data_IF_020168473900
#
_entry.id   IF_020168473900
#
_cell.length_a   1.000
_cell.length_b   1.000
_cell.length_c   1.000
_cell.angle_alpha   90.00
_cell.angle_beta   90.00
_cell.angle_gamma   90.00
#
_symmetry.space_group_name_H-M   'P 1'
#
loop_
_entity.id
_entity.type
_entity.pdbx_description
1 polymer ?
#
# COMPACT_ATOMS: atom_id res chain seq x y z
N UNK A 1 -11.60 27.31 22.24
CA UNK A 1 -13.01 27.10 21.33
C UNK A 1 -14.49 26.57 22.63
N UNK A 2 -15.04 26.86 22.65
CA UNK A 2 -16.39 26.36 23.39
C UNK A 2 -16.49 24.69 22.84
N UNK A 3 -16.42 24.97 21.64
CA UNK A 3 -16.75 23.08 20.70
C UNK A 3 -15.64 22.53 21.11
N UNK A 4 -15.74 20.89 21.75
CA UNK A 4 -14.87 20.00 21.80
C UNK A 4 -14.09 19.55 20.74
N UNK A 5 -12.92 19.70 20.46
CA UNK A 5 -11.86 18.90 19.51
C UNK A 5 -11.83 19.54 18.65
N UNK A 6 -12.25 21.16 18.63
CA UNK A 6 -11.64 22.59 17.50
C UNK A 6 -10.95 23.33 18.40
N UNK A 7 -9.76 23.70 18.19
CA UNK A 7 -9.08 24.89 18.29
C UNK A 7 -8.66 25.73 17.43
N UNK A 8 -8.26 26.79 18.01
CA UNK A 8 -7.60 27.65 17.02
C UNK A 8 -6.21 27.84 17.32
N UNK A 9 -5.51 28.52 16.43
CA UNK A 9 -3.98 29.07 16.36
C UNK A 9 -3.58 30.68 16.16
N UNK A 10 -3.75 31.42 16.77
CA UNK A 10 -3.56 32.96 16.45
C UNK A 10 -2.21 32.97 15.75
N UNK A 11 -2.32 33.69 14.40
CA UNK A 11 -1.16 34.07 13.60
C UNK A 11 -0.67 35.03 13.92
N UNK A 12 0.88 36.00 13.25
CA UNK A 12 1.07 37.01 13.89
C UNK A 12 0.16 38.18 12.76
N UNK A 13 -0.79 37.89 12.01
CA UNK A 13 -1.52 39.02 11.49
C UNK A 13 -2.98 38.91 11.74
N UNK A 14 -3.01 39.43 13.23
CA UNK A 14 -4.05 38.32 14.11
C UNK A 14 -5.53 37.52 13.31
N UNK A 15 -4.72 36.69 12.20
CA UNK A 15 -5.83 35.74 12.04
C UNK A 15 -5.88 34.57 12.70
N UNK A 16 -6.73 33.75 12.58
CA UNK A 16 -7.09 32.79 13.78
C UNK A 16 -6.96 31.38 12.41
N UNK A 17 -6.44 30.47 12.41
CA UNK A 17 -6.39 29.29 11.82
C UNK A 17 -6.78 27.50 13.25
N UNK A 18 -8.07 27.43 12.31
CA UNK A 18 -8.77 26.82 12.75
C UNK A 18 -8.78 25.21 12.44
N UNK A 19 -8.36 24.40 13.40
CA UNK A 19 -7.88 23.08 13.67
C UNK A 19 -9.09 21.69 14.94
N UNK A 20 -9.61 20.69 13.45
CA UNK A 20 -10.42 20.24 14.37
C UNK A 20 -9.36 18.26 14.51
N UNK A 21 -9.96 17.71 15.61
CA UNK A 21 -9.39 17.00 16.57
C UNK A 21 -10.27 15.39 16.55
N UNK A 22 -10.79 14.43 15.64
CA UNK A 22 -11.25 13.31 16.11
C UNK A 22 -10.72 12.12 15.67
N UNK A 23 -11.29 10.76 16.39
CA UNK A 23 -10.71 9.36 16.38
C UNK A 23 -11.26 9.32 14.45
N UNK A 24 -10.32 8.60 14.14
CA UNK A 24 -10.15 7.55 13.08
C UNK A 24 -9.70 6.57 13.15
N UNK A 25 -10.46 5.24 13.16
CA UNK A 25 -9.78 3.47 13.12
C UNK A 25 -8.82 3.74 14.64
N UNK A 26 -9.43 4.42 15.88
CA UNK A 26 -9.19 4.09 17.04
C UNK A 26 -7.87 4.85 17.42
N UNK A 27 -7.23 5.98 16.09
CA UNK A 27 -6.07 7.19 16.03
C UNK A 27 -6.55 7.87 16.38
N UNK A 28 -6.19 9.04 16.94
CA UNK A 28 -6.26 10.90 17.01
C UNK A 28 -6.09 11.13 15.49
N UNK A 29 -6.64 11.59 14.67
CA UNK A 29 -6.18 12.70 13.51
C UNK A 29 -6.57 14.30 14.33
N UNK A 30 -5.75 14.95 13.39
CA UNK A 30 -5.73 16.31 13.33
C UNK A 30 -5.82 16.84 12.35
N UNK A 31 -6.73 17.47 11.77
CA UNK A 31 -6.84 18.14 10.20
C UNK A 31 -7.33 19.61 10.69
N UNK A 32 -6.88 20.62 10.01
CA UNK A 32 -6.90 21.92 9.19
C UNK A 32 -8.09 21.93 8.57
N UNK A 33 -8.72 22.75 9.34
CA UNK A 33 -10.48 23.51 8.91
C UNK A 33 -9.84 24.04 7.94
N UNK A 34 -9.54 25.46 8.30
CA UNK A 34 -9.08 26.50 7.22
C UNK A 34 -8.62 28.16 8.06
N UNK A 35 -9.09 28.86 7.93
CA UNK A 35 -8.70 30.37 8.25
C UNK A 35 -9.54 31.18 8.49
N UNK A 36 -9.42 31.94 9.35
CA UNK A 36 -11.08 32.91 9.89
C UNK A 36 -10.79 34.53 8.38
N UNK A 37 -9.61 34.70 7.96
CA UNK A 37 -9.47 35.76 6.76
C UNK A 37 -10.61 34.87 5.23
N UNK A 38 -10.71 33.38 5.34
CA UNK A 38 -11.29 32.47 4.26
C UNK A 38 -12.68 32.31 4.98
N UNK A 39 -13.07 33.01 5.74
CA UNK A 39 -14.97 32.87 6.26
C UNK A 39 -14.87 31.92 7.41
N UNK A 40 -13.81 31.00 7.75
CA UNK A 40 -13.60 29.84 9.14
C UNK A 40 -13.90 30.65 10.20
N UNK A 41 -14.91 29.62 11.37
CA UNK A 41 -14.87 30.43 12.14
C UNK A 41 -14.85 28.89 13.43
N UNK A 42 -15.47 29.17 14.52
CA UNK A 42 -15.18 27.64 15.44
C UNK A 42 -16.71 27.05 15.28
N UNK A 43 -17.80 27.77 14.92
CA UNK A 43 -18.93 26.56 14.05
C UNK A 43 -18.48 26.22 13.18
N UNK A 44 -18.17 26.74 12.32
CA UNK A 44 -18.20 25.55 10.82
C UNK A 44 -16.88 24.67 10.65
N UNK A 45 -15.64 25.05 12.06
CA UNK A 45 -14.87 23.86 12.03
C UNK A 45 -15.68 22.64 13.05
N UNK A 46 -16.26 23.20 13.90
CA UNK A 46 -17.26 21.86 14.61
C UNK A 46 -18.00 21.08 13.76
N UNK A 47 -19.28 21.94 12.42
CA UNK A 47 -20.03 21.62 11.78
C UNK A 47 -18.90 20.40 10.34
N UNK A 48 -17.57 20.82 10.31
CA UNK A 48 -16.76 19.73 9.17
C UNK A 48 -16.51 18.56 10.72
N UNK A 49 -16.34 18.80 11.57
CA UNK A 49 -15.90 18.16 12.81
C UNK A 49 -16.71 16.93 12.71
N UNK A 50 -17.70 17.11 12.81
CA UNK A 50 -19.11 15.89 12.87
C UNK A 50 -19.54 15.29 11.83
N UNK A 51 -19.40 16.40 10.94
CA UNK A 51 -19.18 15.53 9.19
C UNK A 51 -18.11 14.22 8.73
N UNK A 52 -17.21 15.12 9.80
CA UNK A 52 -15.79 13.72 9.44
C UNK A 52 -16.49 12.85 10.52
N UNK A 53 -16.63 12.76 11.39
CA UNK A 53 -17.28 11.88 12.63
C UNK A 53 -18.29 10.91 11.91
N UNK A 54 -18.87 10.91 11.12
CA UNK A 54 -20.24 10.43 11.15
C UNK A 54 -19.76 10.17 9.50
N UNK A 55 -18.91 10.44 8.61
CA UNK A 55 -18.68 9.58 7.91
C UNK A 55 -17.85 8.70 8.15
N UNK A 56 -17.17 8.71 9.40
CA UNK A 56 -16.28 7.65 10.09
C UNK A 56 -17.33 6.55 11.02
N UNK A 57 -18.47 6.66 10.99
CA UNK A 57 -19.45 6.28 11.92
C UNK A 57 -20.30 5.47 10.72
N UNK A 58 -20.25 6.20 10.00
CA UNK A 58 -20.76 5.07 8.37
C UNK A 58 -19.76 3.85 7.74
N UNK A 59 -19.01 4.62 7.41
CA UNK A 59 -17.92 3.34 7.44
C UNK A 59 -17.75 2.57 8.62
N UNK A 60 -17.88 2.76 9.77
CA UNK A 60 -18.25 1.82 11.23
C UNK A 60 -19.73 0.90 10.73
N UNK A 61 -20.53 1.52 10.42
CA UNK A 61 -21.36 1.11 10.35
C UNK A 61 -22.01 -0.10 9.36
N UNK A 62 -21.44 0.24 7.83
CA UNK A 62 -20.95 -0.69 7.47
C UNK A 62 -20.53 -1.88 7.28
N UNK A 63 -19.23 -1.60 8.28
CA UNK A 63 -18.13 -2.70 8.98
C UNK A 63 -19.00 -3.61 9.79
N UNK A 64 -19.97 -3.32 10.59
CA UNK A 64 -20.84 -3.77 11.58
C UNK A 64 -22.13 -4.45 10.68
N UNK A 65 -22.67 -3.90 9.61
CA UNK A 65 -23.54 -4.71 9.25
C UNK A 65 -22.62 -6.01 8.47
N UNK A 66 -21.49 -5.70 7.72
CA UNK A 66 -20.70 -7.12 7.27
C UNK A 66 -20.61 -8.04 8.55
N UNK A 67 -20.44 -7.96 9.50
CA UNK A 67 -20.42 -8.50 10.67
C UNK A 67 -21.32 -8.92 11.84
N UNK A 68 -22.54 -7.95 11.36
CA UNK A 68 -24.19 -9.18 11.81
C UNK A 68 -24.44 -9.95 10.94
N UNK A 69 -24.09 -10.22 9.76
CA UNK A 69 -24.55 -10.59 8.84
C UNK A 69 -23.76 -11.83 8.55
N UNK A 70 -22.08 -12.16 9.10
CA UNK A 70 -21.53 -13.03 8.84
C UNK A 70 -21.44 -14.27 9.95
N UNK A 71 -22.78 -14.06 10.99
CA UNK A 71 -22.38 -15.29 11.99
C UNK A 71 -23.35 -16.54 11.19
N UNK A 72 -22.17 -17.55 10.66
CA UNK A 72 -22.84 -18.51 10.05
C UNK A 72 -22.13 -18.48 8.59
N UNK A 73 -21.51 -17.96 7.88
CA UNK A 73 -20.82 -17.69 6.88
C UNK A 73 -19.29 -18.33 7.06
N UNK A 74 -19.26 -19.58 5.97
CA UNK A 74 -17.33 -19.92 5.79
C UNK A 74 -16.75 -18.76 5.11
N UNK A 75 -15.82 -17.91 5.67
CA UNK A 75 -15.14 -16.74 4.89
C UNK A 75 -13.95 -18.19 4.46
N UNK A 76 -14.38 -18.39 3.29
CA UNK A 76 -13.05 -19.03 2.50
C UNK A 76 -11.79 -18.10 1.89
N UNK A 77 -10.92 -18.50 1.45
CA UNK A 77 -9.96 -17.69 0.64
C UNK A 77 -10.51 -17.06 -0.36
N UNK A 78 -11.17 -17.52 -1.30
CA UNK A 78 -11.55 -16.59 -2.78
C UNK A 78 -12.55 -15.55 -1.77
N UNK A 79 -13.54 -15.92 -1.39
CA UNK A 79 -14.43 -14.64 -0.55
C UNK A 79 -13.62 -13.42 -0.20
N UNK A 80 -12.71 -13.96 0.89
CA UNK A 80 -11.63 -13.16 1.34
C UNK A 80 -10.93 -12.30 0.34
N UNK A 81 -10.80 -12.83 -0.70
CA UNK A 81 -9.79 -12.17 -1.76
C UNK A 81 -10.77 -11.33 -2.72
N UNK A 82 -11.70 -11.21 -2.74
CA UNK A 82 -12.75 -11.03 -2.90
C UNK A 82 -13.38 -9.05 -2.72
N UNK A 83 -13.44 -9.38 -1.27
CA UNK A 83 -13.60 -8.41 -0.43
C UNK A 83 -12.28 -7.36 -0.50
N UNK A 84 -10.89 -8.08 -0.53
CA UNK A 84 -9.64 -7.15 -0.50
C UNK A 84 -9.64 -6.62 -1.61
N UNK A 85 -9.78 -7.12 -2.34
CA UNK A 85 -9.89 -6.46 -3.97
C UNK A 85 -10.78 -5.27 -3.94
N UNK A 86 -12.21 -5.39 -3.17
CA UNK A 86 -13.48 -4.34 -3.42
C UNK A 86 -13.08 -3.37 -2.62
N UNK A 87 -12.56 -3.65 -1.33
CA UNK A 87 -11.99 -2.48 -0.10
C UNK A 87 -11.10 -1.50 -0.24
N UNK A 88 -10.29 -2.28 -1.69
CA UNK A 88 -9.37 -1.23 -2.19
C UNK A 88 -8.98 -1.15 -2.89
N UNK A 89 -9.18 -0.27 -3.87
CA UNK A 89 -9.42 -0.15 -5.39
C UNK A 89 -8.04 0.36 -5.95
N UNK A 90 -7.26 1.34 -5.31
CA UNK A 90 -6.22 2.17 -5.10
C UNK A 90 -4.59 1.22 -4.95
N UNK A 91 -4.95 -0.29 -4.99
CA UNK A 91 -4.19 -1.22 -4.17
C UNK A 91 -2.86 -1.11 -5.33
N UNK A 92 -1.79 -0.35 -4.91
CA UNK A 92 -0.30 -0.59 -5.52
C UNK A 92 0.22 -2.31 -6.20
N UNK A 93 0.17 -2.52 -7.10
CA UNK A 93 0.37 -3.79 -7.61
C UNK A 93 -1.15 -5.13 -7.68
N UNK A 94 -2.38 -4.52 -7.45
CA UNK A 94 -3.47 -5.36 -7.91
C UNK A 94 -3.45 -6.28 -8.78
N UNK A 95 -2.78 -5.67 -10.16
CA UNK A 95 -2.84 -7.05 -11.23
C UNK A 95 -2.14 -8.04 -10.16
N UNK A 96 -1.25 -8.38 -9.84
CA UNK A 96 0.35 -8.74 -9.63
C UNK A 96 -0.65 -9.44 -8.35
N UNK A 97 -1.15 -9.27 -7.67
CA UNK A 97 -1.99 -9.97 -6.48
C UNK A 97 -3.00 -10.47 -7.12
N UNK A 98 -3.80 -10.17 -8.41
CA UNK A 98 -4.96 -10.81 -9.20
C UNK A 98 -4.00 -12.21 -9.51
N UNK A 99 -2.94 -12.15 -10.42
CA UNK A 99 -1.78 -12.78 -10.95
C UNK A 99 -1.73 -13.79 -10.01
N UNK A 100 -0.98 -13.49 -9.07
CA UNK A 100 -0.47 -14.63 -7.95
C UNK A 100 -1.76 -15.69 -7.26
N UNK A 101 -2.78 -15.02 -6.89
CA UNK A 101 -4.16 -15.68 -6.42
C UNK A 101 -4.50 -16.93 -7.73
N UNK A 102 -4.64 -16.32 -8.63
CA UNK A 102 -5.34 -16.99 -9.70
C UNK A 102 -4.33 -18.35 -10.19
N UNK A 103 -3.32 -17.75 -9.95
CA UNK A 103 -2.37 -19.17 -11.19
C UNK A 103 -1.41 -19.92 -9.47
N UNK A 104 -1.60 -19.50 -8.40
CA UNK A 104 -0.88 -20.12 -7.53
C UNK A 104 -2.01 -20.64 -6.11
N UNK A 105 -2.30 -19.25 -5.54
CA UNK A 105 -3.29 -20.05 -4.51
C UNK A 105 -4.81 -20.76 -4.54
N UNK A 106 -5.07 -20.04 -5.73
CA UNK A 106 -7.13 -20.52 -6.07
C UNK A 106 -7.02 -22.04 -6.17
N UNK A 107 -6.24 -23.03 -6.84
CA UNK A 107 -6.34 -24.53 -6.97
C UNK A 107 -6.38 -25.37 -5.36
N UNK A 108 -5.07 -24.43 -4.38
CA UNK A 108 -4.58 -25.24 -3.05
C UNK A 108 -5.82 -24.52 -2.12
N UNK A 109 -6.05 -23.51 -2.10
CA UNK A 109 -6.51 -22.79 -0.90
C UNK A 109 -7.96 -21.32 -1.43
N UNK A 110 -8.46 -21.68 -2.42
CA UNK A 110 -9.47 -21.17 -2.92
C UNK A 110 -10.54 -21.32 -1.67
N UNK A 111 -11.60 -22.24 -1.62
CA UNK A 111 -12.17 -23.20 -0.49
C UNK A 111 -11.95 -23.11 0.56
N UNK A 112 -10.72 -23.11 0.74
CA UNK A 112 -10.47 -23.11 2.29
C UNK A 112 -10.78 -22.31 2.61
N UNK A 113 -11.25 -22.10 4.59
CA UNK A 113 -11.17 -21.35 5.70
C UNK A 113 -9.52 -20.96 5.79
N UNK A 114 -8.85 -19.48 6.31
CA UNK A 114 -7.86 -19.55 6.53
C UNK A 114 -7.59 -20.56 7.82
N UNK A 115 -8.94 -20.67 8.98
CA UNK A 115 -8.44 -21.15 10.30
C UNK A 115 -8.40 -22.50 9.89
N UNK A 116 -8.51 -23.53 9.32
CA UNK A 116 -8.74 -24.65 8.57
C UNK A 116 -7.34 -24.92 7.82
N UNK A 117 -6.53 -24.03 7.57
CA UNK A 117 -5.32 -24.58 6.76
C UNK A 117 -4.27 -24.82 8.00
N UNK A 118 -3.60 -25.85 8.06
CA UNK A 118 -2.47 -26.56 8.11
C UNK A 118 -1.23 -26.25 8.11
N UNK A 119 -0.04 -26.19 8.68
CA UNK A 119 1.31 -26.40 8.07
C UNK A 119 1.44 -27.49 7.27
N UNK A 120 0.86 -28.51 7.40
CA UNK A 120 1.15 -29.34 6.48
C UNK A 120 0.91 -29.05 5.33
N UNK A 121 -0.26 -28.48 5.23
CA UNK A 121 -0.76 -27.69 3.45
C UNK A 121 0.05 -26.61 3.11
N UNK A 122 0.41 -26.36 4.27
CA UNK A 122 1.68 -24.82 3.64
C UNK A 122 3.12 -25.48 3.08
N UNK A 123 3.56 -26.31 3.78
CA UNK A 123 4.73 -27.32 3.31
C UNK A 123 4.78 -27.93 2.13
N UNK A 124 3.14 -28.76 2.21
CA UNK A 124 3.54 -29.27 0.53
C UNK A 124 2.99 -28.03 -0.62
N UNK A 125 2.56 -27.09 -0.10
CA UNK A 125 2.29 -26.28 -1.08
C UNK A 125 3.59 -25.36 -1.65
N UNK A 126 4.33 -25.08 -0.38
CA UNK A 126 5.54 -24.32 -0.84
C UNK A 126 6.85 -25.60 -1.64
N UNK A 127 6.02 -27.10 -1.54
CA UNK A 127 7.02 -27.81 -2.56
C UNK A 127 6.52 -27.94 -3.96
N UNK A 128 5.42 -27.87 -3.80
CA UNK A 128 4.85 -27.50 -5.18
C UNK A 128 5.23 -26.54 -5.81
N UNK A 129 5.11 -25.58 -5.60
CA UNK A 129 5.60 -24.14 -5.96
C UNK A 129 7.21 -24.45 -6.39
N UNK A 130 8.27 -24.97 -5.65
CA UNK A 130 9.54 -25.05 -6.13
C UNK A 130 9.75 -26.02 -7.20
N UNK A 131 8.64 -27.47 -7.38
CA UNK A 131 8.71 -28.55 -8.36
C UNK A 131 8.12 -27.50 -9.59
N UNK A 132 7.54 -26.26 -9.90
CA UNK A 132 7.58 -25.97 -10.67
C UNK A 132 8.57 -24.62 -10.96
N UNK A 133 9.41 -25.12 -10.68
CA UNK A 133 10.84 -24.25 -10.76
C UNK A 133 10.53 -22.34 -10.71
N UNK A 134 10.17 -22.38 -9.99
CA UNK A 134 9.95 -21.24 -9.52
C UNK A 134 11.02 -20.37 -8.17
N UNK A 135 11.54 -19.12 -8.59
CA UNK A 135 12.25 -18.46 -8.19
C UNK A 135 11.58 -18.42 -6.67
N UNK A 136 12.55 -18.53 -5.71
CA UNK A 136 12.22 -18.39 -4.30
C UNK A 136 11.82 -16.98 -3.65
N UNK A 137 12.00 -15.93 -4.74
CA UNK A 137 11.65 -14.75 -4.12
C UNK A 137 10.16 -14.94 -5.15
N UNK A 138 9.38 -15.35 -5.73
CA UNK A 138 8.04 -15.81 -6.15
C UNK A 138 7.31 -16.63 -5.03
N UNK A 139 8.00 -17.90 -4.94
CA UNK A 139 7.29 -18.71 -4.05
C UNK A 139 7.04 -17.55 -2.42
N UNK A 140 8.17 -16.69 -2.09
CA UNK A 140 7.95 -15.99 -0.66
C UNK A 140 6.66 -14.59 -1.07
N UNK A 141 6.82 -14.24 -2.36
CA UNK A 141 5.55 -13.31 -2.71
C UNK A 141 4.45 -14.11 -2.52
N UNK A 142 4.42 -15.60 -3.19
CA UNK A 142 2.75 -16.32 -3.33
C UNK A 142 2.38 -15.86 -1.91
N UNK A 143 3.60 -16.76 -0.88
CA UNK A 143 2.80 -16.96 0.40
C UNK A 143 2.85 -15.85 1.57
N UNK A 144 3.40 -14.33 1.40
CA UNK A 144 3.15 -13.05 1.65
C UNK A 144 1.84 -12.53 1.12
N UNK A 145 1.38 -13.01 -0.07
CA UNK A 145 -0.20 -13.01 0.11
C UNK A 145 -0.95 -13.93 0.04
N UNK A 146 -1.06 -14.81 0.42
CA UNK A 146 -1.43 -15.94 1.85
C UNK A 146 -1.93 -15.51 2.81
N UNK A 147 -0.24 -14.99 3.48
CA UNK A 147 -0.35 -14.17 4.96
C UNK A 147 -1.24 -13.14 4.94
N UNK A 148 -1.17 -12.28 4.10
CA UNK A 148 -1.61 -10.98 3.53
C UNK A 148 -3.14 -11.53 3.73
N UNK A 149 -4.25 -12.07 3.59
CA UNK A 149 -5.45 -12.00 3.04
C UNK A 149 -5.98 -12.77 4.54
N UNK A 150 -5.38 -13.84 5.24
CA UNK A 150 -5.20 -14.20 6.46
C UNK A 150 -5.66 -13.04 7.26
N UNK A 151 -4.33 -12.21 7.63
CA UNK A 151 -3.85 -10.83 8.36
C UNK A 151 -5.27 -9.93 8.22
N UNK A 152 -5.42 -9.77 6.50
CA UNK A 152 -6.44 -8.71 6.36
C UNK A 152 -8.24 -9.74 7.27
N UNK A 153 -8.55 -10.97 6.75
CA UNK A 153 -9.62 -11.00 7.14
C UNK A 153 -10.02 -11.13 8.99
N UNK A 154 -8.86 -11.62 9.27
CA UNK A 154 -8.76 -11.22 11.26
C UNK A 154 -9.10 -9.86 11.81
N UNK A 155 -8.32 -8.97 10.50
CA UNK A 155 -8.34 -7.17 10.77
C UNK A 155 -10.07 -7.18 10.32
N UNK A 156 -10.60 -7.36 9.72
CA UNK A 156 -12.48 -7.71 9.42
C UNK A 156 -13.09 -7.97 10.57
N UNK A 157 -12.55 -8.82 11.32
CA UNK A 157 -13.40 -9.86 12.43
C UNK A 157 -13.73 -11.18 10.98
N UNK A 158 -13.57 -11.36 9.98
CA UNK A 158 -13.91 -12.23 9.27
C UNK A 158 -13.94 -14.08 9.65
N UNK A 159 -12.67 -14.38 10.72
CA UNK A 159 -12.57 -14.96 10.83
C UNK A 159 -11.14 -15.19 11.63
N UNK A 160 -10.59 -16.05 12.54
CA UNK A 160 -9.57 -16.21 13.29
C UNK A 160 -8.07 -16.52 12.70
N UNK A 161 -7.89 -16.80 11.19
CA UNK A 161 -6.94 -16.48 10.70
C UNK A 161 -6.22 -17.59 10.77
N UNK A 162 -4.96 -17.96 10.19
CA UNK A 162 -3.94 -18.73 10.21
C UNK A 162 -3.54 -18.85 11.82
N UNK A 163 -3.58 -20.09 12.09
CA UNK A 163 -3.38 -21.14 13.61
C UNK A 163 -1.93 -20.60 13.48
N UNK A 164 -1.00 -20.65 12.76
CA UNK A 164 0.20 -20.62 13.31
C UNK A 164 0.89 -19.43 12.24
N UNK A 165 2.02 -19.18 12.40
CA UNK A 165 3.39 -18.48 11.97
C UNK A 165 3.61 -18.76 10.90
N UNK A 166 3.48 -18.49 9.65
CA UNK A 166 4.02 -18.97 8.17
C UNK A 166 5.72 -18.56 7.82
N UNK A 167 6.35 -19.34 7.74
CA UNK A 167 7.75 -19.08 7.66
C UNK A 167 7.97 -18.38 6.25
N UNK A 168 9.05 -17.50 5.92
CA UNK A 168 8.97 -17.35 4.73
C UNK A 168 10.07 -17.77 4.37
N UNK A 169 10.24 -18.19 3.28
CA UNK A 169 11.56 -18.81 2.42
C UNK A 169 12.57 -17.89 2.27
N UNK A 170 13.50 -17.43 2.94
CA UNK A 170 15.00 -16.93 2.65
C UNK A 170 15.17 -16.68 1.40
N UNK A 171 15.55 -15.36 0.65
CA UNK A 171 15.95 -14.63 -0.54
C UNK A 171 17.17 -14.07 -0.70
N UNK A 172 18.01 -14.98 -1.29
CA UNK A 172 19.71 -14.58 -1.53
C UNK A 172 19.25 -14.06 -2.83
N UNK A 173 19.25 -12.86 -3.06
CA UNK A 173 19.20 -12.32 -4.66
C UNK A 173 19.45 -10.89 -4.91
N UNK A 174 20.69 -10.53 -3.89
CA UNK A 174 21.26 -9.31 -3.68
C UNK A 174 22.12 -9.35 -4.58
N UNK A 175 22.21 -8.80 -5.96
CA UNK A 175 23.17 -8.50 -7.24
C UNK A 175 24.14 -7.14 -6.97
N UNK A 176 24.76 -6.70 -6.25
CA UNK A 176 25.47 -5.85 -6.30
C UNK A 176 26.85 -6.27 -7.49
N UNK A 177 25.98 -5.50 -8.48
CA UNK A 177 26.91 -5.54 -9.95
C UNK A 177 27.38 -4.06 -10.34
N UNK A 178 28.52 -3.61 -9.91
CA UNK A 178 28.78 -2.25 -10.38
C UNK A 178 29.66 -1.90 -11.81
N UNK A 179 29.69 -1.14 -12.19
CA UNK A 179 30.27 -1.21 -13.30
C UNK A 179 31.50 -0.62 -12.91
N UNK A 180 32.50 -1.23 -13.91
CA UNK A 180 34.19 -1.19 -14.08
C UNK A 180 34.52 -0.04 -14.50
N UNK A 181 35.52 0.65 -13.95
CA UNK A 181 35.79 2.58 -14.75
C UNK A 181 35.61 2.41 -16.53
N UNK A 182 36.66 1.72 -16.90
CA UNK A 182 36.34 0.66 -18.21
C UNK A 182 35.02 0.79 -18.66
N UNK A 183 34.03 -0.07 -18.22
CA UNK A 183 32.44 -0.18 -18.52
C UNK A 183 31.97 1.02 -19.05
N UNK A 184 32.40 1.94 -17.46
CA UNK A 184 31.28 3.68 -17.47
C UNK A 184 32.38 3.94 -18.79
N UNK A 185 33.39 4.33 -19.49
CA UNK A 185 33.86 4.81 -20.13
C UNK A 185 33.59 4.11 -21.64
N UNK A 186 32.76 3.13 -21.52
CA UNK A 186 32.39 2.76 -22.89
C UNK A 186 31.18 3.03 -22.87
N UNK A 187 30.54 3.07 -22.05
CA UNK A 187 28.94 3.36 -21.68
C UNK A 187 28.90 4.93 -22.30
N UNK A 188 29.71 5.83 -21.73
CA UNK A 188 29.80 6.98 -22.36
C UNK A 188 29.97 7.60 -23.28
N UNK A 189 30.64 6.92 -23.96
CA UNK A 189 31.22 6.74 -25.71
C UNK A 189 29.89 6.20 -26.12
N UNK A 190 29.43 5.20 -25.94
CA UNK A 190 28.20 4.62 -26.80
C UNK A 190 27.28 5.70 -26.87
N UNK A 191 26.86 6.47 -25.74
CA UNK A 191 25.87 7.48 -25.84
C UNK A 191 26.12 8.45 -26.18
N UNK A 192 27.52 8.87 -26.50
CA UNK A 192 28.11 10.33 -27.20
C UNK A 192 28.17 9.69 -28.72
N UNK A 193 27.92 8.97 -29.47
CA UNK A 193 27.74 8.22 -30.37
C UNK A 193 25.84 7.43 -30.50
N UNK A 194 25.21 7.46 -29.97
CA UNK A 194 24.20 6.96 -30.44
C UNK A 194 23.09 7.92 -31.20
N UNK A 195 22.34 7.91 -31.81
CA UNK A 195 21.45 9.11 -32.73
C UNK A 195 20.41 9.38 -31.84
N UNK A 196 20.29 8.68 -31.00
CA UNK A 196 18.57 8.82 -30.11
C UNK A 196 19.32 9.54 -28.86
N UNK A 197 18.91 10.98 -28.83
CA UNK A 197 19.55 11.95 -27.69
C UNK A 197 18.41 11.60 -26.81
N UNK A 198 17.34 10.95 -27.11
CA UNK A 198 16.57 11.14 -25.46
C UNK A 198 16.57 9.55 -24.87
N UNK A 199 16.81 8.78 -25.76
CA UNK A 199 17.52 7.23 -25.46
C UNK A 199 18.54 7.72 -24.18
N UNK A 200 19.74 8.36 -24.94
CA UNK A 200 21.06 8.90 -24.52
C UNK A 200 20.74 9.38 -22.91
N UNK A 201 20.48 10.69 -23.40
CA UNK A 201 19.79 11.63 -22.31
C UNK A 201 18.89 11.00 -21.11
N UNK A 202 18.52 10.21 -21.07
CA UNK A 202 17.62 9.21 -20.17
C UNK A 202 18.95 8.41 -19.58
N UNK A 203 19.77 7.43 -20.11
CA UNK A 203 20.59 6.54 -19.25
C UNK A 203 21.88 7.61 -18.68
N UNK A 204 22.12 8.75 -18.81
CA UNK A 204 23.18 9.60 -18.20
C UNK A 204 22.33 10.18 -17.60
N UNK A 205 21.32 10.69 -17.34
CA UNK A 205 19.99 11.07 -16.19
C UNK A 205 20.50 10.41 -14.86
N UNK A 206 19.84 8.39 -15.67
CA UNK A 206 20.14 7.67 -14.57
C UNK A 206 21.22 7.08 -13.81
N UNK A 207 22.40 7.24 -14.60
CA UNK A 207 23.75 6.99 -14.40
C UNK A 207 24.09 8.40 -13.19
N UNK A 208 23.47 9.44 -13.12
CA UNK A 208 24.07 10.55 -12.35
C UNK A 208 22.91 11.29 -11.22
N UNK A 209 22.04 10.53 -11.52
CA UNK A 209 21.32 10.48 -10.02
C UNK A 209 20.53 9.49 -9.54
N UNK A 210 20.90 8.21 -9.98
CA UNK A 210 20.76 7.23 -9.56
C UNK A 210 18.67 6.48 -9.55
N UNK A 211 18.40 7.30 -10.35
CA UNK A 211 16.88 7.39 -9.62
C UNK A 211 16.54 6.08 -10.47
N UNK A 212 15.31 5.31 -9.64
CA UNK A 212 14.73 4.07 -10.60
C UNK A 212 14.47 4.69 -11.64
N UNK A 213 14.07 3.76 -12.93
CA UNK A 213 13.40 3.76 -14.06
C UNK A 213 11.87 4.35 -14.09
N UNK A 214 10.89 4.14 -12.90
CA UNK A 214 9.62 4.49 -12.73
C UNK A 214 9.88 6.48 -12.57
N UNK A 215 11.08 6.47 -11.91
CA UNK A 215 10.68 7.92 -11.58
C UNK A 215 11.43 8.82 -12.25
N UNK A 216 12.14 8.39 -13.02
CA UNK A 216 12.28 9.28 -13.77
C UNK A 216 11.56 9.40 -15.53
N UNK A 217 10.91 7.97 -15.58
CA UNK A 217 9.35 8.44 -16.31
C UNK A 217 8.28 9.43 -16.32
N UNK A 218 8.55 9.67 -14.52
CA UNK A 218 6.98 10.35 -14.38
C UNK A 218 7.67 11.83 -13.75
N UNK A 219 9.24 12.08 -13.91
CA UNK A 219 9.80 13.38 -13.48
C UNK A 219 9.42 14.38 -14.97
N UNK A 220 8.32 15.06 -13.83
CA UNK A 220 7.89 16.87 -14.27
C UNK A 220 9.47 17.66 -14.32
N UNK A 221 8.77 19.00 -14.91
CA UNK A 221 9.69 20.11 -15.08
C UNK A 221 9.56 20.64 -13.77
N UNK A 222 8.29 20.46 -13.29
CA UNK A 222 7.94 21.47 -11.66
C UNK A 222 8.78 20.54 -10.65
N UNK A 223 9.59 19.32 -11.19
CA UNK A 223 9.58 18.69 -9.77
C UNK A 223 11.36 19.15 -9.70
N UNK A 224 12.01 19.89 -10.98
CA UNK A 224 13.56 20.23 -11.37
C UNK A 224 13.55 21.95 -10.62
N UNK A 225 14.25 21.76 -9.37
CA UNK A 225 14.93 23.37 -8.57
C UNK A 225 15.87 23.51 -9.15
N UNK A 226 16.17 24.73 -10.21
CA UNK A 226 17.10 25.41 -10.61
C UNK A 226 17.72 26.35 -10.02
N UNK A 227 17.22 26.64 -8.91
CA UNK A 227 17.83 27.89 -7.96
C UNK A 227 18.43 27.32 -7.09
N UNK A 228 18.27 25.98 -6.55
CA UNK A 228 19.20 25.19 -5.34
C UNK A 228 19.65 24.23 -6.53
N UNK A 229 21.22 24.57 -6.43
CA UNK A 229 22.22 23.57 -6.78
C UNK A 229 22.63 22.29 -5.70
#
# INVERSE_FOLDING_TARGET
TEFSGVYFVKLANENQSFFIRYKRNGKSVEEKAGRSNEGWDAEIACLLRAERMSANDAQAGELQQDSASNAGQLWTFSKIFEKYLRLRPDLKGRENDIYRFKNYLELDFADIAPEEVTHDDVERFRHNLQNKSLKPATVRHVLELLRRLANFAVKKNYCRGLSFKLEMPKVENQKTEELTQFQLQNLLRVLEEDPDLQVSNLVRMALYTGMRRGELFELCWSDIDFHHK
#
